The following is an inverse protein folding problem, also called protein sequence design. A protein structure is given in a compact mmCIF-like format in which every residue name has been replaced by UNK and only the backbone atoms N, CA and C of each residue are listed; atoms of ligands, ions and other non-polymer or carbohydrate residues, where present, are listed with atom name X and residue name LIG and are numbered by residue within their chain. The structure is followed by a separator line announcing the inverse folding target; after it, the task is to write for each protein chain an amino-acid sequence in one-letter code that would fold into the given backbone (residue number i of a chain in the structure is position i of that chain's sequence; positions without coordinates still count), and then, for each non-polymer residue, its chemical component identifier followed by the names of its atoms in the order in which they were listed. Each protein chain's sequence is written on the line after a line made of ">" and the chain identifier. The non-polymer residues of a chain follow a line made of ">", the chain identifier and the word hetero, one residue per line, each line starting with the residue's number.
data_IF_105379598526
#
_entry.id   IF_105379598526
#
_cell.length_a   1.000
_cell.length_b   1.000
_cell.length_c   1.000
_cell.angle_alpha   90.00
_cell.angle_beta   90.00
_cell.angle_gamma   90.00
#
_symmetry.space_group_name_H-M   'P 1'
#
loop_
_entity.id
_entity.type
_entity.pdbx_description
1 polymer ?
#
# COMPACT_ATOMS: atom_id res chain seq x y z
N UNK A 1 5.35 13.65 37.78
CA UNK A 1 4.83 13.82 35.91
C UNK A 1 5.56 14.57 35.03
N UNK A 2 6.39 14.27 33.91
CA UNK A 2 7.41 14.51 33.43
C UNK A 2 6.66 16.10 32.76
N UNK A 3 7.97 16.73 32.32
CA UNK A 3 7.66 17.82 31.25
C UNK A 3 6.76 17.26 29.92
N UNK A 4 7.80 16.02 29.47
CA UNK A 4 7.42 15.37 28.38
C UNK A 4 5.81 14.27 28.60
N UNK A 5 5.42 14.49 29.38
CA UNK A 5 4.09 13.97 29.81
C UNK A 5 2.90 15.21 29.24
N UNK A 6 3.43 16.41 29.69
CA UNK A 6 3.00 17.77 30.05
C UNK A 6 2.87 18.06 28.59
N UNK A 7 3.70 18.03 27.64
CA UNK A 7 3.86 18.49 26.41
C UNK A 7 2.99 17.82 25.89
N UNK A 8 2.95 16.25 25.68
CA UNK A 8 2.49 14.71 24.91
C UNK A 8 1.12 15.49 24.86
N UNK A 9 0.61 15.33 26.36
CA UNK A 9 -1.11 15.88 26.94
C UNK A 9 -1.42 17.09 26.34
N UNK A 10 -0.78 18.08 26.00
CA UNK A 10 -1.36 19.24 24.41
C UNK A 10 -0.98 19.00 23.57
N UNK A 11 -0.44 18.34 22.75
CA UNK A 11 -0.56 17.99 21.82
C UNK A 11 -1.52 17.03 21.07
N UNK A 12 -1.68 15.68 22.12
CA UNK A 12 -2.87 15.10 21.74
C UNK A 12 -4.35 15.95 21.93
N UNK A 13 -4.17 16.80 23.07
CA UNK A 13 -5.64 17.93 22.97
C UNK A 13 -5.55 18.44 21.96
N UNK A 14 -4.65 18.88 21.25
CA UNK A 14 -4.66 19.60 19.87
C UNK A 14 -5.14 18.98 18.82
N UNK A 15 -4.53 17.87 18.64
CA UNK A 15 -5.09 17.22 17.63
C UNK A 15 -6.20 15.78 17.60
N UNK A 16 -7.06 16.53 18.75
CA UNK A 16 -8.21 16.17 18.74
C UNK A 16 -8.66 15.27 20.04
N UNK A 17 -7.66 14.67 20.49
CA UNK A 17 -8.01 13.70 21.76
C UNK A 17 -6.72 12.09 21.73
N UNK A 18 -6.84 11.19 22.16
CA UNK A 18 -6.35 10.12 21.80
C UNK A 18 -7.43 9.36 20.41
N UNK A 19 -6.68 8.99 19.60
CA UNK A 19 -7.26 8.09 18.73
C UNK A 19 -7.67 7.14 19.57
N UNK A 20 -8.84 6.48 19.75
CA UNK A 20 -8.95 5.27 20.14
C UNK A 20 -7.70 3.70 19.59
N UNK A 21 -8.40 2.76 20.26
CA UNK A 21 -7.95 1.76 19.59
C UNK A 21 -8.35 1.49 18.36
N UNK A 22 -7.12 1.64 17.29
CA UNK A 22 -7.03 1.11 15.93
C UNK A 22 -8.31 -0.05 15.81
N UNK A 23 -9.42 0.64 15.11
CA UNK A 23 -10.52 -0.62 15.07
C UNK A 23 -9.69 -1.64 13.91
N UNK A 24 -9.34 -0.78 13.09
CA UNK A 24 -8.33 -2.48 11.89
C UNK A 24 -7.08 -1.38 11.42
N UNK A 25 -6.25 -1.87 11.14
CA UNK A 25 -4.99 -1.46 9.89
C UNK A 25 -5.97 -0.71 8.41
N UNK A 26 -7.12 -0.92 8.38
CA UNK A 26 -7.52 -0.80 7.06
C UNK A 26 -8.35 0.51 6.99
N UNK A 27 -8.76 0.44 8.29
CA UNK A 27 -10.08 1.81 8.57
C UNK A 27 -8.58 3.06 9.56
N UNK A 28 -7.92 3.19 9.88
CA UNK A 28 -7.05 3.83 10.89
C UNK A 28 -5.72 4.23 9.93
N UNK A 29 -5.40 3.99 8.75
CA UNK A 29 -4.55 4.86 8.35
C UNK A 29 -5.14 5.01 6.82
N UNK A 30 -5.01 6.50 6.59
CA UNK A 30 -5.67 7.12 5.30
C UNK A 30 -4.64 6.41 3.98
N UNK A 31 -4.95 6.12 2.84
CA UNK A 31 -4.70 5.76 1.89
C UNK A 31 -5.13 6.26 0.68
N UNK A 32 -5.06 7.58 0.90
CA UNK A 32 -5.97 8.52 -0.76
C UNK A 32 -4.79 8.08 -1.34
N UNK A 33 -3.87 6.95 -1.98
CA UNK A 33 -3.42 6.62 -3.24
C UNK A 33 -4.06 6.39 -3.82
N UNK A 34 -3.86 6.27 -4.99
CA UNK A 34 -4.92 5.46 -6.39
C UNK A 34 -4.38 3.99 -5.79
N UNK A 35 -5.81 3.47 -5.61
CA UNK A 35 -5.86 1.66 -6.25
C UNK A 35 -5.05 0.93 -7.39
N UNK A 36 -4.88 1.97 -8.62
CA UNK A 36 -4.15 1.30 -9.31
C UNK A 36 -4.27 2.75 -9.90
N UNK A 37 -2.78 2.18 -11.34
CA UNK A 37 -2.48 3.23 -12.12
C UNK A 37 -3.11 3.46 -13.04
N UNK A 38 -4.35 2.92 -13.27
CA UNK A 38 -5.03 2.71 -14.27
C UNK A 38 -5.64 1.94 -14.74
N UNK A 39 -6.68 2.01 -15.92
CA UNK A 39 -7.22 0.42 -16.11
C UNK A 39 -6.79 -0.33 -17.68
N UNK A 40 -5.99 -1.43 -17.07
CA UNK A 40 -5.75 -2.18 -18.11
C UNK A 40 -6.56 -3.49 -18.01
N UNK A 41 -6.41 -4.48 -19.03
CA UNK A 41 -7.09 -5.48 -19.20
C UNK A 41 -5.98 -6.40 -18.25
N UNK A 42 -6.02 -7.95 -18.02
CA UNK A 42 -5.28 -8.37 -17.67
C UNK A 42 -4.04 -8.83 -18.84
N UNK A 43 -4.53 -9.07 -19.92
CA UNK A 43 -3.75 -8.99 -21.21
C UNK A 43 -2.76 -8.09 -21.08
N UNK A 44 -3.12 -7.04 -21.09
CA UNK A 44 -1.86 -5.54 -20.84
C UNK A 44 -1.41 -5.62 -19.80
N UNK A 45 -2.22 -6.12 -18.72
CA UNK A 45 -1.42 -6.37 -17.21
C UNK A 45 -0.23 -7.76 -17.02
N UNK A 46 -0.54 -8.64 -17.67
CA UNK A 46 0.47 -9.62 -18.41
C UNK A 46 1.61 -8.85 -19.06
N UNK A 47 1.29 -8.32 -20.18
CA UNK A 47 2.62 -8.00 -20.96
C UNK A 47 3.60 -6.63 -20.03
N UNK A 48 2.83 -6.19 -19.46
CA UNK A 48 3.49 -5.44 -18.46
C UNK A 48 4.59 -5.79 -17.34
N UNK A 49 3.98 -6.84 -16.74
CA UNK A 49 4.93 -8.05 -15.84
C UNK A 49 5.99 -8.34 -16.27
N UNK A 50 5.80 -8.91 -17.95
CA UNK A 50 6.46 -9.41 -18.78
C UNK A 50 7.99 -8.35 -18.85
N UNK A 51 7.25 -7.27 -19.06
CA UNK A 51 8.63 -6.40 -19.57
C UNK A 51 9.58 -5.67 -18.53
N UNK A 52 9.07 -5.28 -17.19
CA UNK A 52 9.48 -5.19 -15.67
C UNK A 52 10.29 -6.61 -15.34
N UNK A 53 9.92 -7.97 -15.48
CA UNK A 53 10.77 -8.80 -15.05
C UNK A 53 11.83 -9.13 -16.36
N UNK A 54 11.78 -8.58 -17.36
CA UNK A 54 12.77 -8.86 -18.34
C UNK A 54 13.65 -7.61 -18.01
N UNK A 55 13.61 -6.89 -18.22
CA UNK A 55 14.38 -5.27 -17.13
C UNK A 55 14.95 -5.81 -15.92
N UNK A 56 14.14 -6.37 -14.96
CA UNK A 56 15.29 -7.00 -14.01
C UNK A 56 16.21 -8.68 -14.33
N UNK A 57 16.32 -8.34 -15.45
CA UNK A 57 17.30 -9.55 -15.79
C UNK A 57 16.61 -11.43 -15.94
N UNK A 58 15.04 -11.05 -15.41
CA UNK A 58 14.69 -12.24 -15.61
C UNK A 58 14.40 -12.84 -17.02
N UNK A 59 14.35 -14.52 -16.92
CA UNK A 59 14.02 -15.06 -18.45
C UNK A 59 12.32 -15.49 -17.86
N UNK A 60 11.91 -14.79 -18.75
CA UNK A 60 10.13 -15.41 -18.96
C UNK A 60 9.93 -15.59 -20.12
N UNK A 61 8.86 -16.65 -19.47
CA UNK A 61 8.57 -17.36 -20.89
C UNK A 61 7.03 -17.43 -21.34
N UNK A 62 6.80 -17.29 -22.12
CA UNK A 62 4.67 -17.50 -22.52
C UNK A 62 4.87 -19.01 -22.32
N UNK A 63 3.91 -19.53 -21.86
CA UNK A 63 3.19 -20.60 -21.91
C UNK A 63 1.36 -20.58 -21.99
N UNK A 64 0.83 -21.77 -22.49
CA UNK A 64 -0.95 -22.01 -22.72
C UNK A 64 -0.75 -22.95 -22.00
N UNK A 65 -1.97 -23.33 -21.55
CA UNK A 65 -2.07 -24.05 -20.12
C UNK A 65 -1.90 -25.79 -20.48
N UNK A 66 -1.50 -26.03 -21.70
CA UNK A 66 -0.93 -27.61 -22.30
C UNK A 66 0.67 -27.82 -21.89
N UNK A 67 1.26 -26.58 -21.53
CA UNK A 67 2.86 -26.07 -21.21
C UNK A 67 2.98 -26.07 -19.99
N UNK A 68 2.11 -25.94 -19.22
CA UNK A 68 2.12 -25.76 -17.55
C UNK A 68 2.18 -27.33 -16.92
#
# INVERSE_FOLDING_TARGET
>A
MSSRDVILGRVRRALGGPAGDPATYESDVDRSYLRAHGDRTTQQTVELLAENLADYRALVHRCCAAEL
#
